data_IF_252264942689
#
_entry.id   IF_252264942689
#
_cell.length_a   1.000
_cell.length_b   1.000
_cell.length_c   1.000
_cell.angle_alpha   90.00
_cell.angle_beta   90.00
_cell.angle_gamma   90.00
#
_symmetry.space_group_name_H-M   'P 1'
#
loop_
_entity.id
_entity.type
_entity.pdbx_description
1 polymer ?
#
# COMPACT_ATOMS: atom_id res chain seq x y z
N UNK A 1 12.22 -1.63 29.88
CA UNK A 1 11.69 -2.79 29.35
C UNK A 1 10.60 -2.16 28.43
N UNK A 2 10.32 -1.43 28.03
CA UNK A 2 9.72 -1.26 26.75
C UNK A 2 9.03 -2.38 26.37
N UNK A 3 7.65 -2.72 25.94
CA UNK A 3 6.88 -3.56 25.36
C UNK A 3 6.75 -3.76 24.08
N UNK A 4 7.53 -4.63 23.37
CA UNK A 4 7.03 -4.40 21.66
C UNK A 4 5.59 -4.10 21.51
N UNK A 5 5.52 -2.86 20.76
CA UNK A 5 4.64 -2.02 20.28
C UNK A 5 4.04 -2.68 18.94
N UNK A 6 3.28 -3.82 19.57
CA UNK A 6 2.49 -5.00 18.75
C UNK A 6 1.60 -3.86 17.60
N UNK A 7 1.60 -3.66 16.50
CA UNK A 7 0.60 -3.58 15.30
C UNK A 7 -0.74 -4.48 15.17
N UNK A 8 -1.38 -3.66 14.57
CA UNK A 8 -3.12 -3.84 14.41
C UNK A 8 -3.01 -5.70 14.36
N UNK A 9 -3.85 -6.25 14.97
CA UNK A 9 -4.06 -7.95 14.99
C UNK A 9 -5.05 -8.08 13.94
N UNK A 10 -5.46 -7.13 13.21
CA UNK A 10 -6.44 -7.38 11.78
C UNK A 10 -5.94 -7.81 10.72
N UNK A 11 -6.67 -8.77 10.02
CA UNK A 11 -5.80 -9.39 8.52
C UNK A 11 -5.67 -8.66 7.67
N UNK A 12 -4.66 -8.61 6.80
CA UNK A 12 -4.62 -7.50 6.07
C UNK A 12 -3.45 -7.97 4.80
N UNK A 13 -3.39 -7.97 2.80
CA UNK A 13 -2.93 -8.75 2.42
C UNK A 13 -2.25 -7.30 1.75
N UNK A 14 -0.71 -6.93 1.73
CA UNK A 14 -0.42 -5.67 1.21
C UNK A 14 0.57 -6.39 -0.20
N UNK A 15 -0.29 -6.04 -1.27
CA UNK A 15 0.58 -6.57 -2.64
C UNK A 15 1.59 -5.11 -2.92
N UNK A 16 3.02 -5.11 -3.85
CA UNK A 16 3.64 -4.17 -3.76
C UNK A 16 3.80 -4.37 -5.00
N UNK A 17 4.00 -3.37 -6.27
CA UNK A 17 4.41 -3.52 -7.05
C UNK A 17 5.38 -2.19 -8.15
N UNK A 18 6.27 -2.65 -8.68
CA UNK A 18 7.06 -1.63 -8.70
C UNK A 18 7.71 -1.76 -10.23
N UNK A 19 6.72 -2.24 -11.59
CA UNK A 19 7.39 -2.35 -12.33
C UNK A 19 7.28 -0.96 -13.15
N UNK A 20 7.66 0.07 -12.44
CA UNK A 20 7.71 1.15 -13.72
C UNK A 20 8.87 2.06 -12.89
N UNK A 21 9.51 1.13 -11.55
CA UNK A 21 10.71 1.92 -10.86
C UNK A 21 11.57 0.90 -10.24
N UNK A 22 11.95 0.19 -10.76
CA UNK A 22 12.48 -1.27 -9.75
C UNK A 22 13.62 -0.78 -8.43
N UNK A 23 14.36 -0.08 -8.67
CA UNK A 23 15.47 0.53 -7.90
C UNK A 23 14.47 1.05 -6.19
N UNK A 24 13.48 1.66 -6.32
CA UNK A 24 13.10 1.58 -5.02
C UNK A 24 12.29 0.75 -4.49
N UNK A 25 11.86 -0.27 -5.27
CA UNK A 25 11.08 -1.18 -4.76
C UNK A 25 11.89 -2.10 -3.51
N UNK A 26 12.89 -2.46 -3.46
CA UNK A 26 13.75 -3.37 -2.63
C UNK A 26 13.54 -2.19 -1.05
N UNK A 27 13.95 -1.02 -0.84
CA UNK A 27 14.11 -0.36 0.35
C UNK A 27 12.48 -0.18 0.90
N UNK A 28 11.65 0.20 -0.39
CA UNK A 28 10.18 0.18 0.49
C UNK A 28 9.72 -0.99 1.10
N UNK A 29 9.83 -2.31 0.09
CA UNK A 29 9.31 -3.60 0.70
C UNK A 29 10.37 -3.73 2.27
N UNK A 30 11.65 -3.16 2.25
CA UNK A 30 12.14 -3.88 3.65
C UNK A 30 11.69 -3.09 4.66
N UNK A 31 11.05 -1.29 4.51
CA UNK A 31 10.42 -0.80 5.69
C UNK A 31 9.20 -1.42 5.97
N UNK A 32 8.42 -2.18 4.88
CA UNK A 32 6.89 -2.46 5.54
C UNK A 32 7.07 -4.14 5.74
N UNK A 33 8.20 -4.62 5.32
CA UNK A 33 8.49 -6.31 6.35
C UNK A 33 8.61 -5.77 8.12
N UNK A 34 8.98 -4.51 8.30
CA UNK A 34 9.46 -4.24 10.02
C UNK A 34 7.60 -3.66 10.26
N UNK A 35 6.56 -3.41 9.77
CA UNK A 35 5.44 -3.14 9.89
C UNK A 35 4.80 -4.55 10.15
N UNK A 36 5.06 -5.28 8.88
CA UNK A 36 3.82 -6.77 8.70
C UNK A 36 4.84 -7.98 10.03
N UNK A 37 5.81 -7.55 10.28
CA UNK A 37 6.57 -8.46 11.46
C UNK A 37 6.03 -7.75 12.31
N UNK A 38 5.03 -6.85 12.69
CA UNK A 38 4.67 -6.18 14.00
C UNK A 38 2.70 -6.47 13.80
N UNK A 39 2.40 -7.10 12.83
CA UNK A 39 0.63 -7.22 12.64
C UNK A 39 0.66 -8.44 12.31
N UNK A 40 -0.28 -9.04 13.55
CA UNK A 40 -0.32 -10.53 13.55
C UNK A 40 -1.16 -10.44 12.23
N UNK A 41 -1.21 -11.54 11.28
CA UNK A 41 -1.94 -11.75 10.39
C UNK A 41 -1.72 -11.07 9.06
N UNK A 42 -0.92 -9.80 8.88
CA UNK A 42 -0.65 -9.67 8.15
C UNK A 42 0.09 -10.45 6.91
N UNK A 43 0.04 -10.05 5.84
CA UNK A 43 0.99 -10.37 4.66
C UNK A 43 1.42 -9.70 3.27
N UNK A 44 2.74 -9.82 2.93
CA UNK A 44 3.17 -8.79 2.07
C UNK A 44 3.58 -9.56 1.26
N UNK A 45 2.93 -8.82 -0.08
CA UNK A 45 3.57 -9.76 -1.61
C UNK A 45 4.31 -8.88 -2.17
N UNK A 46 4.91 -9.37 -3.37
CA UNK A 46 6.15 -8.51 -3.69
C UNK A 46 5.31 -9.34 -5.20
N UNK A 47 4.82 -8.11 -6.01
CA UNK A 47 4.33 -8.66 -7.82
C UNK A 47 4.98 -8.02 -8.86
N UNK A 48 4.81 -7.94 -10.38
CA UNK A 48 4.68 -7.57 -11.29
C UNK A 48 3.69 -6.71 -10.90
N UNK A 49 3.65 -5.82 -12.08
CA UNK A 49 2.87 -4.12 -12.00
C UNK A 49 1.75 -4.62 -11.83
N UNK A 50 0.72 -4.34 -11.10
CA UNK A 50 -0.54 -4.62 -10.79
C UNK A 50 -1.04 -3.82 -11.82
N UNK A 51 -1.09 -2.59 -12.12
CA UNK A 51 -2.32 -2.19 -12.98
C UNK A 51 -1.65 -2.07 -14.60
N UNK A 52 -0.66 -3.25 -14.66
CA UNK A 52 -0.19 -3.22 -16.25
C UNK A 52 1.11 -2.57 -16.57
N UNK A 53 2.27 -2.93 -17.44
CA UNK A 53 3.53 -2.19 -17.24
C UNK A 53 3.31 -0.69 -18.17
N UNK A 54 2.17 -0.61 -19.44
CA UNK A 54 2.28 0.54 -20.08
C UNK A 54 1.04 1.74 -19.28
N UNK A 55 -0.12 1.12 -18.66
CA UNK A 55 -0.77 1.89 -17.75
C UNK A 55 -0.26 2.08 -16.53
N UNK A 56 0.87 1.64 -16.19
CA UNK A 56 1.54 2.44 -14.79
C UNK A 56 2.74 2.96 -15.49
N UNK A 57 3.48 3.24 -16.57
CA UNK A 57 4.41 4.06 -17.32
C UNK A 57 3.88 5.31 -17.38
N UNK A 58 2.54 5.43 -17.99
CA UNK A 58 2.22 6.22 -18.85
C UNK A 58 0.84 7.05 -17.49
N UNK A 59 1.39 6.78 -16.33
CA UNK A 59 0.04 7.28 -15.30
C UNK A 59 0.39 8.72 -15.33
N UNK A 60 -0.41 9.36 -14.77
CA UNK A 60 -0.01 11.24 -14.81
C UNK A 60 0.52 11.29 -13.36
N UNK A 61 -0.35 10.79 -13.15
CA UNK A 61 0.44 10.70 -11.28
C UNK A 61 2.03 10.71 -10.97
N UNK A 62 2.70 10.11 -11.74
CA UNK A 62 4.32 10.04 -12.17
C UNK A 62 4.63 8.84 -11.52
N UNK A 63 5.84 8.29 -11.61
CA UNK A 63 6.43 6.91 -11.36
C UNK A 63 6.49 6.52 -9.92
N UNK A 64 7.11 5.73 -9.51
CA UNK A 64 6.90 5.19 -7.91
C UNK A 64 6.33 3.53 -7.75
N UNK A 65 6.59 3.45 -6.61
CA UNK A 65 5.78 2.00 -6.26
C UNK A 65 4.57 1.97 -5.70
N UNK A 66 3.49 1.42 -6.41
CA UNK A 66 2.51 0.72 -5.94
C UNK A 66 1.85 -0.31 -4.83
N UNK A 67 1.52 0.38 -3.83
CA UNK A 67 1.10 -0.69 -3.10
C UNK A 67 -0.74 -1.01 -3.16
N UNK A 68 -1.34 -2.17 -3.27
CA UNK A 68 -2.84 -2.21 -2.92
C UNK A 68 -2.63 -2.67 -1.57
N UNK A 69 -3.68 -2.36 -0.58
CA UNK A 69 -3.75 -2.87 0.71
C UNK A 69 -4.98 -3.49 0.32
N UNK A 70 -5.69 -5.00 0.43
CA UNK A 70 -6.82 -6.15 0.69
C UNK A 70 -6.88 -6.17 2.71
N UNK A 71 -8.18 -5.44 2.59
CA UNK A 71 -8.28 -6.27 4.06
C UNK A 71 -9.10 -7.43 4.10
N UNK A 72 -8.07 -9.05 4.83
CA UNK A 72 -8.51 -10.04 4.72
C UNK A 72 -9.68 -10.49 5.86
N UNK A 73 -9.72 -12.01 5.60
CA UNK A 73 -10.49 -12.90 6.86
C UNK A 73 -8.50 -13.41 7.31
N UNK A 74 -8.58 -14.43 8.48
CA UNK A 74 -7.75 -14.95 8.61
C UNK A 74 -7.17 -15.94 8.02
N UNK A 75 -8.40 -16.88 7.01
CA UNK A 75 -8.10 -17.59 6.11
C UNK A 75 -7.96 -17.04 4.79
N UNK A 76 -7.35 -15.81 4.49
CA UNK A 76 -6.89 -15.19 3.56
C UNK A 76 -8.00 -14.70 2.41
N UNK A 77 -9.31 -15.18 2.78
CA UNK A 77 -10.57 -14.29 2.11
C UNK A 77 -10.55 -12.92 2.09
N UNK A 78 -10.57 -12.09 0.77
CA UNK A 78 -10.66 -10.77 0.84
C UNK A 78 -11.75 -10.54 1.40
N UNK A 79 -12.35 -9.30 2.21
CA UNK A 79 -13.23 -8.81 3.04
C UNK A 79 -13.31 -6.91 2.62
N UNK A 80 -14.13 -6.91 1.77
CA UNK A 80 -14.58 -5.22 1.65
C UNK A 80 -13.76 -4.78 0.81
N UNK A 81 -13.46 -3.27 0.54
CA UNK A 81 -13.34 -2.83 -0.53
C UNK A 81 -11.26 -2.75 -0.38
N UNK A 82 -10.86 -2.52 -1.74
CA UNK A 82 -8.94 -2.67 -1.64
C UNK A 82 -8.75 -1.11 -1.50
N UNK A 83 -8.18 -1.01 -1.18
CA UNK A 83 -7.17 0.36 -1.03
C UNK A 83 -6.04 0.67 -1.78
N UNK A 84 -6.06 1.16 -3.07
CA UNK A 84 -4.81 1.28 -3.63
C UNK A 84 -4.57 2.60 -2.91
N UNK A 85 -3.18 2.57 -2.96
CA UNK A 85 -2.06 3.40 -2.16
C UNK A 85 -0.75 3.76 -3.31
N UNK A 86 -0.17 4.94 -3.66
CA UNK A 86 0.67 5.31 -4.17
C UNK A 86 0.36 6.35 -5.72
N UNK A 87 1.50 6.88 -6.21
CA UNK A 87 3.17 6.81 -6.03
C UNK A 87 3.56 7.00 -4.52
N UNK A 88 4.28 5.62 -4.18
CA UNK A 88 5.30 6.05 -2.97
C UNK A 88 7.09 6.10 -3.81
N UNK A 89 7.04 7.04 -3.28
CA UNK A 89 8.09 8.14 -3.97
C UNK A 89 9.58 7.86 -3.06
N UNK A 90 9.14 8.44 -2.22
CA UNK A 90 10.47 8.41 -0.92
C UNK A 90 10.08 8.10 0.09
N UNK A 91 10.65 7.94 1.53
CA UNK A 91 11.45 7.37 2.95
C UNK A 91 9.89 7.62 3.79
N UNK A 92 9.82 9.26 3.35
CA UNK A 92 8.28 9.36 4.50
C UNK A 92 7.07 9.09 3.85
N UNK A 93 7.05 8.98 2.80
CA UNK A 93 5.52 8.44 2.21
C UNK A 93 5.40 6.75 2.42
N UNK A 94 6.98 6.02 2.41
CA UNK A 94 6.43 4.70 2.68
C UNK A 94 6.68 4.55 4.10
N UNK A 95 7.31 5.44 5.52
CA UNK A 95 6.99 5.34 6.71
C UNK A 95 5.34 6.17 7.05
N UNK A 96 4.85 6.84 6.06
CA UNK A 96 3.30 7.13 6.13
C UNK A 96 2.18 5.93 5.96
N UNK A 97 2.92 5.02 5.19
CA UNK A 97 2.18 4.04 4.63
C UNK A 97 1.97 2.53 6.15
N UNK A 98 3.71 2.55 6.46
CA UNK A 98 3.84 2.11 7.53
C UNK A 98 3.12 1.93 8.90
N UNK A 99 2.88 3.50 9.31
CA UNK A 99 2.15 3.86 10.44
C UNK A 99 0.83 3.97 10.20
N UNK A 100 0.00 3.77 8.98
CA UNK A 100 -1.79 3.68 8.59
C UNK A 100 -1.52 1.84 8.64
N UNK A 101 -1.14 1.12 8.11
CA UNK A 101 -0.83 -0.41 8.57
C UNK A 101 -0.86 -0.71 10.01
N UNK A 102 0.23 -0.30 10.57
CA UNK A 102 0.39 -0.87 12.00
C UNK A 102 -0.58 0.06 12.83
N UNK A 103 -1.89 0.78 12.92
CA UNK A 103 -2.66 1.60 13.15
C UNK A 103 -3.94 0.57 12.76
N UNK A 104 -3.72 -0.14 11.70
CA UNK A 104 -5.16 -0.51 11.30
C UNK A 104 -5.87 0.51 10.67
N UNK A 105 -5.44 1.44 10.18
CA UNK A 105 -6.38 2.85 10.31
C UNK A 105 -7.34 2.58 8.38
N UNK A 106 -6.96 1.43 7.33
CA UNK A 106 -7.71 1.27 6.45
C UNK A 106 -8.96 1.00 6.73
N UNK A 107 -10.02 0.75 7.19
CA UNK A 107 -11.03 0.44 7.59
C UNK A 107 -11.95 1.87 7.96
N UNK A 108 -11.16 2.77 8.57
CA UNK A 108 -12.48 3.71 9.12
C UNK A 108 -11.38 5.11 8.79
N UNK A 109 -10.91 4.94 8.36
CA UNK A 109 -9.81 6.54 7.65
C UNK A 109 -9.63 6.33 6.24
N UNK A 110 -9.10 7.00 5.51
CA UNK A 110 -8.76 6.94 4.06
C UNK A 110 -7.62 6.91 3.66
N UNK A 111 -7.01 6.45 3.10
CA UNK A 111 -5.79 6.89 2.39
C UNK A 111 -4.76 8.02 2.52
N UNK A 112 -3.46 8.09 3.59
CA UNK A 112 -3.31 9.61 3.70
C UNK A 112 -3.09 10.25 2.21
N UNK A 113 -2.91 11.40 2.83
CA UNK A 113 -3.31 12.42 1.03
C UNK A 113 -2.46 12.36 0.20
N UNK A 114 -0.97 12.03 0.83
CA UNK A 114 0.38 12.36 0.03
C UNK A 114 0.18 10.88 -0.50
N UNK A 115 -0.40 9.42 0.03
CA UNK A 115 -0.14 8.49 -0.92
C UNK A 115 -1.82 8.16 -1.84
N UNK A 116 -2.89 9.40 -1.71
CA UNK A 116 -3.76 9.45 -2.40
C UNK A 116 -4.29 9.46 -3.48
N UNK A 117 -2.60 9.79 -4.38
CA UNK A 117 -2.62 10.36 -5.93
C UNK A 117 -3.14 9.74 -6.88
N UNK A 118 -3.22 8.66 -6.56
CA UNK A 118 -3.48 7.37 -8.34
C UNK A 118 -5.51 7.43 -7.35
N UNK A 119 -5.90 7.09 -6.13
CA UNK A 119 -7.12 7.49 -6.02
C UNK A 119 -7.91 8.53 -6.72
N UNK A 120 -7.25 9.79 -6.24
CA UNK A 120 -7.93 10.89 -7.14
C UNK A 120 -7.52 10.87 -8.26
N UNK A 121 -6.93 10.66 -8.86
CA UNK A 121 -6.78 10.62 -10.34
C UNK A 121 -7.78 9.37 -11.11
N UNK A 122 -7.91 8.23 -10.69
CA UNK A 122 -9.00 7.49 -11.11
C UNK A 122 -10.46 8.15 -10.67
N UNK A 123 -10.50 9.05 -9.35
CA UNK A 123 -11.93 9.74 -9.42
C UNK A 123 -11.87 10.87 -10.24
N UNK A 124 -11.37 11.76 -10.33
CA UNK A 124 -11.28 12.40 -11.20
C UNK A 124 -11.57 12.30 -12.87
N UNK A 125 -10.66 11.54 -13.68
CA UNK A 125 -11.09 10.59 -14.68
C UNK A 125 -12.45 10.10 -14.56
N UNK A 126 -13.00 9.59 -14.06
CA UNK A 126 -14.70 9.10 -13.96
C UNK A 126 -15.35 10.35 -13.91
N UNK A 127 -15.59 11.22 -13.21
CA UNK A 127 -16.25 12.34 -13.71
C UNK A 127 -16.08 13.43 -14.78
N UNK A 128 -15.32 13.40 -15.74
CA UNK A 128 -15.04 13.96 -17.20
C UNK A 128 -15.93 13.03 -18.18
N UNK A 129 -16.46 12.17 -18.09
CA UNK A 129 -16.90 11.42 -19.24
C UNK A 129 -18.38 11.13 -18.64
#
# INVERSE_FOLDING_TARGET
MTSPHRGTARPFTVIVCAGCSADRELSIIDQLRTAIRRCPHAMLVAAKCVLGPLTCASRPTGGGVMALVQPCTKDRAACGPSHWVGPITDEDEAAALRDWLELGQWENTPVPRQLARHQRWVRGAGRNN
#
